data_IF_381549982945
#
_entry.id   IF_381549982945
#
_cell.length_a   1.000
_cell.length_b   1.000
_cell.length_c   1.000
_cell.angle_alpha   90.00
_cell.angle_beta   90.00
_cell.angle_gamma   90.00
#
_symmetry.space_group_name_H-M   'P 1'
#
loop_
_entity.id
_entity.type
_entity.pdbx_description
1 polymer ?
#
# COMPACT_ATOMS: atom_id res chain seq x y z
N UNK A 1 -5.44 8.70 -9.68
CA UNK A 1 -4.04 7.53 -9.91
C UNK A 1 -3.93 7.57 -8.54
N UNK A 2 -3.37 6.27 -8.36
CA UNK A 2 -2.73 5.81 -7.39
C UNK A 2 -1.48 5.33 -7.14
N UNK A 3 -0.31 6.47 -6.37
CA UNK A 3 1.22 5.75 -6.66
C UNK A 3 1.93 4.42 -5.50
N UNK A 4 2.09 3.60 -5.90
CA UNK A 4 2.35 2.24 -5.24
C UNK A 4 3.93 2.79 -5.11
N UNK A 5 4.29 2.59 -3.94
CA UNK A 5 5.87 2.92 -3.68
C UNK A 5 6.28 1.65 -3.09
N UNK A 6 7.10 0.58 -3.23
CA UNK A 6 7.29 -0.92 -2.76
C UNK A 6 8.61 -0.56 -2.64
N UNK A 7 9.31 -1.42 -1.06
CA UNK A 7 11.00 -1.79 -1.74
C UNK A 7 11.64 -2.88 -2.21
N UNK A 8 10.24 -3.55 -2.97
CA UNK A 8 10.95 -4.37 -3.86
C UNK A 8 9.49 -4.57 -4.98
N UNK A 9 9.56 -4.49 -6.27
CA UNK A 9 9.01 -4.63 -7.08
C UNK A 9 7.72 -5.72 -7.00
N UNK A 10 6.38 -5.69 -6.95
CA UNK A 10 5.48 -6.18 -6.46
C UNK A 10 5.09 -7.14 -7.91
N UNK A 11 4.80 -8.58 -7.08
CA UNK A 11 4.54 -9.69 -8.22
C UNK A 11 2.66 -8.87 -9.03
N UNK A 12 2.74 -9.36 -9.95
CA UNK A 12 1.49 -9.23 -10.60
C UNK A 12 -0.16 -9.65 -9.94
N UNK A 13 -0.01 -10.92 -9.32
CA UNK A 13 -1.21 -11.17 -8.50
C UNK A 13 -1.37 -9.76 -7.31
N UNK A 14 -0.32 -9.77 -6.40
CA UNK A 14 -0.32 -8.40 -5.35
C UNK A 14 -0.92 -6.92 -5.99
N UNK A 15 -0.28 -6.52 -7.79
CA UNK A 15 -0.92 -5.13 -8.10
C UNK A 15 -2.44 -5.80 -8.50
N UNK A 16 -2.85 -6.88 -9.21
CA UNK A 16 -4.06 -6.98 -9.40
C UNK A 16 -5.10 -6.80 -7.74
N UNK A 17 -4.79 -7.71 -6.89
CA UNK A 17 -5.35 -7.50 -5.68
C UNK A 17 -5.52 -5.91 -5.02
N UNK A 18 -4.44 -5.31 -5.10
CA UNK A 18 -4.15 -4.06 -4.73
C UNK A 18 -5.11 -2.64 -5.76
N UNK A 19 -5.23 -3.47 -6.86
CA UNK A 19 -5.87 -2.49 -7.69
C UNK A 19 -7.81 -3.31 -7.80
N UNK A 20 -7.99 -4.19 -7.57
CA UNK A 20 -9.39 -4.59 -6.65
C UNK A 20 -9.83 -4.05 -5.74
N UNK A 21 -8.83 -4.00 -4.32
CA UNK A 21 -9.12 -3.33 -3.65
C UNK A 21 -9.77 -1.75 -3.42
N UNK A 22 -8.27 -1.21 -4.07
CA UNK A 22 -8.53 0.47 -4.80
C UNK A 22 -9.85 0.71 -5.49
N UNK A 23 -10.68 0.08 -6.66
CA UNK A 23 -11.58 0.05 -6.94
C UNK A 23 -12.68 -0.22 -6.61
N UNK A 24 -12.72 -0.64 -5.35
CA UNK A 24 -13.97 -1.61 -4.14
C UNK A 24 -13.57 -0.02 -3.49
N UNK A 25 -12.88 0.19 -2.73
CA UNK A 25 -12.92 1.59 -2.00
C UNK A 25 -13.26 2.73 -2.47
N UNK A 26 -12.68 2.73 -3.50
CA UNK A 26 -12.99 4.22 -4.13
C UNK A 26 -14.20 4.40 -5.36
N UNK A 27 -14.47 3.07 -5.82
CA UNK A 27 -15.81 2.74 -6.79
C UNK A 27 -15.42 3.21 -8.14
N UNK A 28 -14.36 3.28 -8.23
CA UNK A 28 -13.60 3.33 -9.53
C UNK A 28 -12.25 3.17 -9.92
N UNK A 29 -12.23 2.63 -11.67
CA UNK A 29 -11.09 1.98 -11.70
C UNK A 29 -10.10 3.16 -11.87
N UNK A 30 -9.09 2.96 -11.18
CA UNK A 30 -7.60 4.27 -11.05
C UNK A 30 -6.32 3.32 -11.92
N UNK A 31 -5.56 4.35 -12.41
CA UNK A 31 -4.14 3.75 -12.38
C UNK A 31 -3.45 3.56 -11.46
N UNK A 32 -2.62 2.23 -11.52
CA UNK A 32 -1.59 2.60 -10.36
C UNK A 32 -0.22 2.75 -11.08
N UNK A 33 0.20 3.18 -10.28
CA UNK A 33 1.91 3.54 -10.79
C UNK A 33 2.86 3.32 -9.71
N UNK A 34 3.08 2.35 -10.09
CA UNK A 34 4.28 1.31 -9.43
C UNK A 34 5.80 2.07 -9.29
N UNK A 35 5.90 2.24 -8.43
CA UNK A 35 7.48 2.65 -8.18
C UNK A 35 8.10 2.15 -6.56
N UNK A 36 9.57 1.53 -7.29
CA UNK A 36 10.88 0.60 -6.38
C UNK A 36 11.35 1.44 -6.02
N UNK A 37 11.11 1.98 -4.80
CA UNK A 37 12.22 2.53 -3.91
C UNK A 37 12.95 1.42 -2.49
N UNK A 38 13.85 1.29 -3.02
CA UNK A 38 14.92 0.42 -1.73
C UNK A 38 15.38 1.10 -0.53
N UNK A 39 14.84 2.53 -0.75
CA UNK A 39 15.20 3.30 0.62
C UNK A 39 13.71 3.30 1.14
N UNK A 40 12.41 2.37 0.94
CA UNK A 40 11.76 1.91 1.76
C UNK A 40 11.96 0.78 2.99
N UNK A 41 11.83 1.00 3.94
CA UNK A 41 12.52 -0.28 4.79
C UNK A 41 11.44 -0.62 5.43
N UNK A 42 11.07 -1.99 4.22
CA UNK A 42 10.25 -2.91 4.52
C UNK A 42 8.08 -2.79 4.31
N UNK A 43 8.09 -2.52 3.66
CA UNK A 43 6.07 -2.90 3.35
C UNK A 43 6.18 -1.86 1.65
N UNK A 44 4.55 -1.37 2.05
CA UNK A 44 4.19 -0.99 1.12
C UNK A 44 3.59 0.20 1.31
N UNK A 45 3.81 1.88 0.43
CA UNK A 45 3.66 3.11 0.48
C UNK A 45 2.64 3.06 -0.60
N UNK A 46 1.10 3.61 -0.36
CA UNK A 46 0.10 3.96 -1.64
C UNK A 46 -0.51 4.96 -1.50
N UNK A 47 -0.01 6.21 -2.50
CA UNK A 47 -1.18 7.26 -2.46
C UNK A 47 -1.68 7.61 -3.35
N UNK A 48 -2.81 7.92 -3.13
CA UNK A 48 -4.04 8.17 -3.58
C UNK A 48 -4.52 9.77 -3.84
N UNK A 49 -4.39 10.41 -4.67
CA UNK A 49 -4.38 11.93 -4.48
C UNK A 49 -3.43 12.43 -3.22
N UNK A 50 -4.23 13.13 -2.42
CA UNK A 50 -3.74 13.80 -1.11
C UNK A 50 -3.71 13.12 0.16
N UNK A 51 -4.38 11.83 -0.77
CA UNK A 51 -4.17 10.51 0.85
C UNK A 51 -3.33 9.73 0.48
N UNK A 52 -2.75 9.01 1.76
CA UNK A 52 -1.57 8.36 2.20
C UNK A 52 -1.82 7.52 2.88
N UNK A 53 -1.97 6.29 2.57
CA UNK A 53 -2.41 4.78 2.72
C UNK A 53 -0.73 4.29 3.53
N UNK A 54 -0.12 4.09 4.15
CA UNK A 54 1.13 3.37 4.29
C UNK A 54 0.65 1.80 5.08
N UNK A 55 1.08 0.56 4.80
CA UNK A 55 0.73 -0.56 4.85
C UNK A 55 2.48 -1.23 4.99
N UNK A 56 3.16 -0.63 5.74
CA UNK A 56 4.60 -0.90 6.58
C UNK A 56 4.36 -1.80 7.17
N UNK A 57 5.62 -2.79 7.14
CA UNK A 57 5.74 -3.63 8.48
C UNK A 57 5.51 -2.92 9.85
N UNK A 58 5.83 -1.93 9.85
CA UNK A 58 6.14 -1.06 11.00
C UNK A 58 4.32 -0.47 11.53
N UNK A 59 3.64 0.06 10.13
CA UNK A 59 2.10 0.03 10.65
C UNK A 59 1.31 -1.18 11.35
N UNK A 60 2.16 -2.23 10.70
CA UNK A 60 1.40 -3.71 10.87
C UNK A 60 1.79 -4.22 12.23
N UNK A 61 3.10 -3.85 12.90
CA UNK A 61 3.26 -3.63 14.26
C UNK A 61 2.72 -2.86 15.13
N UNK A 62 2.81 -1.38 14.71
CA UNK A 62 1.87 -0.73 15.86
C UNK A 62 0.63 -1.16 15.88
N UNK A 63 -0.39 -1.32 14.67
CA UNK A 63 -1.50 -2.34 15.03
C UNK A 63 -1.89 -3.27 15.89
N UNK A 64 -0.67 -3.98 15.26
CA UNK A 64 -0.93 -5.78 16.46
C UNK A 64 -0.16 -4.80 17.75
N UNK A 65 0.49 -4.04 18.24
CA UNK A 65 0.95 -3.42 19.67
C UNK A 65 -0.01 -2.70 20.13
N UNK A 66 -0.86 -1.68 19.57
CA UNK A 66 -1.89 -1.12 19.93
C UNK A 66 -3.24 -2.30 20.13
N UNK A 67 -3.39 -3.35 19.79
CA UNK A 67 -4.05 -4.81 20.01
C UNK A 67 -3.78 -5.46 21.04
N UNK A 68 -2.41 -5.47 21.53
CA UNK A 68 -1.80 -5.86 22.22
C UNK A 68 -2.22 -5.41 23.86
N UNK A 69 -1.76 -4.42 23.73
CA UNK A 69 -2.29 -2.86 24.76
C UNK A 69 -3.48 -2.64 25.04
N UNK A 70 -4.17 -3.27 25.03
CA UNK A 70 -6.09 -3.06 25.15
C UNK A 70 -6.48 -4.28 25.98
#
# INVERSE_FOLDING_TARGET
MAVVTSAVPLSDRQKQRLGDALAKLYGRRMHLNLDVDPAVVGGIRVQVGDEVINGSLADRLEDASRRLAG
#
